data_IF_694465331421
#
_entry.id   IF_694465331421
#
_cell.length_a   1.000
_cell.length_b   1.000
_cell.length_c   1.000
_cell.angle_alpha   90.00
_cell.angle_beta   90.00
_cell.angle_gamma   90.00
#
_symmetry.space_group_name_H-M   'P 1'
#
loop_
_entity.id
_entity.type
_entity.pdbx_description
1 polymer ?
#
# COMPACT_ATOMS: atom_id res chain seq x y z
N UNK A 1 35.13 8.50 3.07
CA UNK A 1 33.89 8.91 2.92
C UNK A 1 33.02 7.77 2.98
N UNK A 2 32.44 7.65 4.22
CA UNK A 2 31.73 7.18 5.05
C UNK A 2 30.34 7.51 4.60
N UNK A 3 29.68 6.76 3.55
CA UNK A 3 27.85 7.08 3.04
C UNK A 3 27.14 6.99 4.29
N UNK A 4 27.04 7.75 5.04
CA UNK A 4 26.03 7.80 6.09
C UNK A 4 24.45 6.64 5.38
N UNK A 5 24.15 5.38 5.62
CA UNK A 5 23.41 5.34 5.22
C UNK A 5 21.92 5.67 6.12
N UNK A 6 21.27 6.48 5.64
CA UNK A 6 19.88 7.24 6.31
C UNK A 6 19.07 5.93 5.85
N UNK A 7 18.51 5.03 6.63
CA UNK A 7 17.61 4.43 6.60
C UNK A 7 16.14 5.18 6.54
N UNK A 8 15.62 5.38 5.20
CA UNK A 8 14.43 6.50 5.11
C UNK A 8 13.42 5.25 6.01
N UNK A 9 13.30 5.72 7.19
CA UNK A 9 12.35 5.53 7.95
C UNK A 9 10.49 5.85 6.99
N UNK A 10 9.58 4.82 7.08
CA UNK A 10 8.57 5.61 6.64
C UNK A 10 8.16 6.85 6.87
N UNK A 11 8.43 7.22 8.34
CA UNK A 11 7.75 8.56 8.81
C UNK A 11 8.39 10.05 7.57
N UNK A 12 9.77 9.85 7.00
CA UNK A 12 10.08 10.83 5.84
C UNK A 12 9.77 11.03 4.75
N UNK A 13 9.30 9.35 4.35
CA UNK A 13 8.35 9.35 3.34
C UNK A 13 7.03 10.21 3.33
N UNK A 14 6.59 9.87 4.17
CA UNK A 14 5.35 10.20 4.62
C UNK A 14 5.18 11.88 4.53
N UNK A 15 5.51 12.77 4.60
CA UNK A 15 5.70 13.89 4.72
C UNK A 15 5.41 15.22 3.30
N UNK A 16 6.75 14.14 2.53
CA UNK A 16 6.32 14.88 0.88
C UNK A 16 5.13 14.34 0.10
N UNK A 17 4.73 13.41 -0.16
CA UNK A 17 4.15 13.08 -0.84
C UNK A 17 2.42 13.50 -0.87
N UNK A 18 1.47 13.89 -1.95
CA UNK A 18 0.42 15.18 -1.23
C UNK A 18 -0.80 13.56 -1.79
N UNK A 19 -0.58 12.06 -2.09
CA UNK A 19 -1.17 11.31 -2.51
C UNK A 19 -0.11 10.01 -2.25
N UNK A 20 -0.63 8.57 -2.26
CA UNK A 20 -0.42 7.35 -2.50
C UNK A 20 -0.98 6.64 -3.24
N UNK A 21 -0.30 5.94 -4.44
CA UNK A 21 -0.89 5.03 -5.13
C UNK A 21 -0.92 3.69 -4.75
N UNK A 22 -2.14 2.91 -5.01
CA UNK A 22 -2.13 1.30 -4.50
C UNK A 22 -1.65 0.55 -4.35
N UNK A 23 -0.04 0.96 -5.36
CA UNK A 23 0.82 -0.03 -5.67
C UNK A 23 2.12 0.32 -4.67
N UNK A 24 2.37 2.10 -4.41
CA UNK A 24 2.76 2.18 -2.99
C UNK A 24 2.33 2.14 -1.86
N UNK A 25 1.67 1.39 -1.82
CA UNK A 25 0.23 1.31 -0.28
C UNK A 25 0.83 -0.12 0.01
N UNK A 26 0.74 -0.82 -1.12
CA UNK A 26 0.57 -2.33 -1.31
C UNK A 26 2.35 -2.99 -0.91
N UNK A 27 3.08 -1.77 -1.26
CA UNK A 27 4.78 -2.03 -1.08
C UNK A 27 5.27 -1.78 0.46
N UNK A 28 4.14 -0.54 0.52
CA UNK A 28 4.33 0.01 2.52
C UNK A 28 4.30 -0.89 3.61
N UNK A 29 2.75 -1.36 3.26
CA UNK A 29 2.31 -2.75 4.24
C UNK A 29 2.50 -4.07 3.68
N UNK A 30 3.23 -4.46 2.69
CA UNK A 30 4.05 -5.69 2.02
C UNK A 30 2.48 -6.57 2.20
N UNK A 31 1.24 -6.33 1.08
CA UNK A 31 0.76 -6.58 0.79
C UNK A 31 0.32 -6.99 -0.94
N UNK A 32 -0.62 -7.42 -0.90
CA UNK A 32 -1.01 -7.60 -2.65
C UNK A 32 -1.63 -6.37 -2.60
N UNK A 33 -1.33 -5.91 -4.29
CA UNK A 33 -1.97 -4.95 -5.00
C UNK A 33 -3.21 -4.97 -4.65
N UNK A 34 -4.15 -6.30 -5.41
CA UNK A 34 -5.47 -6.66 -5.00
C UNK A 34 -5.92 -6.10 -3.86
N UNK A 35 -5.40 -6.42 -2.70
CA UNK A 35 -5.89 -6.03 -1.42
C UNK A 35 -5.89 -4.67 -1.15
N UNK A 36 -4.45 -3.94 -1.38
CA UNK A 36 -4.65 -2.55 -1.36
C UNK A 36 -6.17 -1.77 -2.48
N UNK A 37 -5.80 -1.71 -3.22
CA UNK A 37 -7.33 -1.79 -4.44
C UNK A 37 -8.72 -2.63 -3.44
N UNK A 38 -8.59 -3.36 -2.59
CA UNK A 38 -9.70 -3.99 -1.84
C UNK A 38 -10.11 -3.34 -1.22
N UNK A 39 -9.09 -2.58 0.03
CA UNK A 39 -9.32 -1.59 0.68
C UNK A 39 -9.78 -0.21 0.62
N UNK A 40 -9.29 0.46 -0.71
CA UNK A 40 -9.82 1.31 -1.39
C UNK A 40 -11.62 1.64 -1.52
N UNK A 41 -11.96 0.28 -2.37
CA UNK A 41 -13.08 -0.04 -2.32
C UNK A 41 -14.12 -0.41 -1.35
N UNK A 42 -13.40 -1.03 0.24
CA UNK A 42 -14.26 -1.06 0.84
C UNK A 42 -14.38 0.07 1.81
N UNK A 43 -13.74 0.96 1.65
CA UNK A 43 -14.06 2.47 1.90
C UNK A 43 -12.72 2.20 3.25
N UNK A 44 -11.62 1.60 3.44
CA UNK A 44 -10.42 1.58 4.55
C UNK A 44 -10.01 2.38 4.48
N UNK A 45 -9.41 3.14 3.34
CA UNK A 45 -8.79 4.16 3.03
C UNK A 45 -9.71 5.10 2.00
N UNK A 46 -9.86 6.11 2.68
CA UNK A 46 -10.84 7.15 1.72
C UNK A 46 -9.55 7.60 0.82
N UNK A 47 -9.74 7.64 -0.63
CA UNK A 47 -9.29 7.11 -1.67
C UNK A 47 -9.78 7.84 -3.07
N UNK A 48 -9.20 9.38 -3.26
CA UNK A 48 -9.88 9.82 -4.85
C UNK A 48 -9.73 9.10 -5.30
N UNK A 49 -10.62 8.55 -6.39
CA UNK A 49 -10.58 8.27 -7.85
C UNK A 49 -10.51 9.04 -9.07
N UNK A 50 -9.15 9.12 -9.88
CA UNK A 50 -9.08 9.57 -10.65
C UNK A 50 -9.95 9.33 -11.96
N UNK A 51 -11.28 9.95 -12.29
CA UNK A 51 -12.03 9.64 -13.23
C UNK A 51 -11.43 10.05 -14.58
N UNK A 52 -10.56 9.13 -15.05
CA UNK A 52 -9.76 9.64 -16.60
C UNK A 52 -11.51 9.85 -17.37
N UNK A 53 -11.18 11.03 -18.32
CA UNK A 53 -12.31 11.00 -19.27
C UNK A 53 -12.09 9.95 -20.07
N UNK A 54 -14.00 9.31 -20.54
CA UNK A 54 -13.56 8.60 -21.64
C UNK A 54 -12.80 6.48 -20.97
N UNK A 55 -12.70 6.78 -19.51
CA UNK A 55 -12.24 5.55 -18.86
C UNK A 55 -13.66 4.71 -18.93
N UNK A 56 -14.11 3.65 -18.56
CA UNK A 56 -15.64 3.13 -18.56
C UNK A 56 -15.54 2.68 -16.93
N UNK A 57 -15.63 3.50 -16.02
CA UNK A 57 -15.52 3.22 -14.44
C UNK A 57 -14.79 2.24 -14.00
N UNK A 58 -13.75 1.61 -14.68
CA UNK A 58 -13.09 0.02 -14.02
C UNK A 58 -11.41 0.97 -13.91
N UNK A 59 -10.96 2.09 -14.91
CA UNK A 59 -9.57 1.98 -14.55
C UNK A 59 -8.79 3.61 -14.02
N UNK A 60 -9.99 3.70 -12.98
CA UNK A 60 -9.37 4.97 -12.09
C UNK A 60 -8.13 5.16 -11.68
N UNK A 61 -7.03 5.85 -11.05
CA UNK A 61 -6.04 5.59 -10.10
C UNK A 61 -6.44 5.98 -9.02
N UNK A 62 -6.63 5.29 -7.87
CA UNK A 62 -6.29 5.31 -6.94
C UNK A 62 -5.64 6.41 -6.41
N UNK A 63 -5.75 7.64 -5.12
CA UNK A 63 -5.02 8.79 -4.64
C UNK A 63 -5.27 8.78 -3.53
N UNK A 64 -4.33 7.86 -2.43
CA UNK A 64 -4.50 7.36 -1.16
C UNK A 64 -4.20 8.68 -0.36
N UNK A 65 -4.97 9.41 0.36
CA UNK A 65 -4.22 10.66 0.78
C UNK A 65 -3.16 9.81 2.27
N UNK A 66 -2.07 10.12 2.67
CA UNK A 66 -1.44 9.66 3.71
C UNK A 66 -1.77 9.58 5.22
N UNK A 67 -3.20 10.53 5.58
CA UNK A 67 -3.34 10.69 7.04
C UNK A 67 -4.93 9.47 6.74
N UNK A 68 -5.43 8.63 5.60
CA UNK A 68 -5.71 7.71 5.83
C UNK A 68 -4.96 6.43 6.07
N UNK A 69 -3.25 6.48 6.28
CA UNK A 69 -2.58 4.95 6.00
C UNK A 69 -2.56 5.22 7.40
N UNK A 70 -2.77 6.16 8.83
CA UNK A 70 -2.40 6.09 10.03
C UNK A 70 -3.86 5.67 10.78
N UNK A 71 -5.13 5.76 10.03
CA UNK A 71 -6.23 5.27 10.54
C UNK A 71 -5.82 3.76 10.47
N UNK A 72 -5.71 2.89 8.96
CA UNK A 72 -5.88 1.78 8.88
C UNK A 72 -4.48 1.19 10.21
N UNK A 73 -3.63 1.41 10.14
CA UNK A 73 -2.85 1.37 11.16
C UNK A 73 -3.13 1.03 12.59
N UNK A 74 -4.21 1.72 12.80
CA UNK A 74 -5.25 2.28 14.37
C UNK A 74 -5.84 1.12 13.81
N UNK A 75 -7.14 1.18 12.85
CA UNK A 75 -8.03 0.78 12.92
C UNK A 75 -7.94 -0.97 12.95
N UNK A 76 -7.32 -1.27 11.61
CA UNK A 76 -7.35 -2.42 11.00
C UNK A 76 -6.12 -3.28 11.41
N UNK A 77 -4.93 -2.97 12.42
CA UNK A 77 -4.26 -3.56 12.48
C UNK A 77 -3.88 -4.65 12.56
N UNK A 78 -4.78 -5.67 13.55
CA UNK A 78 -4.66 -7.04 12.95
C UNK A 78 -4.98 -7.63 11.93
N UNK A 79 -5.69 -7.60 10.98
CA UNK A 79 -6.00 -7.81 10.22
C UNK A 79 -4.90 -7.17 8.78
N UNK A 80 -4.05 -6.02 9.01
CA UNK A 80 -2.62 -5.85 8.27
C UNK A 80 -1.56 -6.86 8.41
N UNK A 81 -1.43 -7.50 9.79
CA UNK A 81 -0.52 -8.40 10.20
C UNK A 81 -1.12 -9.37 10.06
N UNK A 82 -1.82 -9.86 9.35
CA UNK A 82 -2.28 -11.05 9.07
C UNK A 82 -1.99 -11.20 7.45
N UNK A 83 -2.58 -10.59 6.48
CA UNK A 83 -2.33 -10.04 5.68
C UNK A 83 -1.15 -9.94 5.18
N UNK A 84 -0.11 -9.02 5.79
CA UNK A 84 1.07 -9.12 5.62
C UNK A 84 2.03 -10.15 5.47
N UNK A 85 1.77 -11.32 6.45
CA UNK A 85 2.04 -12.77 6.93
C UNK A 85 1.71 -13.53 5.63
N UNK A 86 0.88 -13.76 5.52
CA UNK A 86 0.40 -14.44 4.00
C UNK A 86 0.96 -13.78 2.92
N UNK A 87 1.21 -12.59 2.28
CA UNK A 87 1.68 -12.23 1.76
C UNK A 87 3.63 -12.49 1.33
N UNK A 88 4.03 -12.69 2.44
CA UNK A 88 5.37 -13.00 2.91
C UNK A 88 5.27 -14.41 2.90
N UNK A 89 4.41 -15.66 2.92
CA UNK A 89 4.54 -17.10 2.96
C UNK A 89 4.32 -16.99 1.87
N UNK A 90 3.60 -16.56 0.64
CA UNK A 90 3.52 -16.36 -0.60
C UNK A 90 4.82 -16.20 -1.66
N UNK A 91 5.53 -15.07 -1.39
CA UNK A 91 6.97 -14.76 -1.41
C UNK A 91 8.00 -15.96 -1.32
N UNK A 92 8.10 -16.57 -0.08
CA UNK A 92 8.72 -17.44 0.09
C UNK A 92 8.60 -18.85 -0.27
N UNK A 93 7.00 -18.74 -0.97
CA UNK A 93 6.25 -20.62 -1.02
C UNK A 93 7.41 -20.14 -2.77
N UNK A 94 6.93 -19.11 -3.54
CA UNK A 94 7.62 -18.85 -4.92
C UNK A 94 8.92 -18.55 -5.11
N UNK A 95 9.95 -18.68 -4.31
CA UNK A 95 11.07 -18.45 -3.99
C UNK A 95 11.68 -20.00 -4.10
N UNK A 96 11.13 -20.83 -3.14
CA UNK A 96 11.16 -22.35 -2.84
C UNK A 96 11.34 -22.91 -4.47
N UNK A 97 9.68 -22.64 -5.25
CA UNK A 97 9.59 -23.86 -5.75
C UNK A 97 10.72 -22.94 -7.34
N UNK A 98 11.56 -21.78 -7.22
CA UNK A 98 12.36 -21.76 -8.66
C UNK A 98 13.72 -21.66 -8.31
N UNK A 99 14.09 -22.68 -6.84
CA UNK A 99 15.12 -23.23 -6.80
C UNK A 99 15.28 -24.95 -7.37
#
# INVERSE_FOLDING_TARGET
MATEYHQKTLSNLRVQQDYYTTKQVSEIYHVSHATACHWCRKGWLKADRDKVPGSSGRGGKWRIHPQQLEDIETTHRDELIELSRHYWIRLYARKIQRN
#
